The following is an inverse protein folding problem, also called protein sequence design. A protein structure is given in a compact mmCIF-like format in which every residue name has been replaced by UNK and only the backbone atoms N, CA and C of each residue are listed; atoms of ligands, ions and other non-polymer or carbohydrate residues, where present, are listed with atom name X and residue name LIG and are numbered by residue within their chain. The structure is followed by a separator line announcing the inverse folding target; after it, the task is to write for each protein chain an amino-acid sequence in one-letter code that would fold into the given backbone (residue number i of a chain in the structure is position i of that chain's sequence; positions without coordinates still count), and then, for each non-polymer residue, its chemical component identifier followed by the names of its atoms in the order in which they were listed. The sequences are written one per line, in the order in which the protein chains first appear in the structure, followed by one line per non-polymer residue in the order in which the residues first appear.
data_IF_835461882061
#
_entry.id   IF_835461882061
#
_cell.length_a   1.000
_cell.length_b   1.000
_cell.length_c   1.000
_cell.angle_alpha   90.00
_cell.angle_beta   90.00
_cell.angle_gamma   90.00
#
_symmetry.space_group_name_H-M   'P 1'
#
loop_
_entity.id
_entity.type
_entity.pdbx_description
1 polymer ?
#
# COMPACT_ATOMS: atom_id res chain seq x y z
N UNK A 1 10.05 -26.99 10.36
CA UNK A 1 11.41 -27.06 10.27
C UNK A 1 11.46 -28.95 10.67
N UNK A 2 10.66 -29.39 11.88
CA UNK A 2 10.49 -30.67 11.97
C UNK A 2 10.01 -31.84 11.08
N UNK A 3 9.08 -31.44 10.02
CA UNK A 3 8.87 -32.11 9.11
C UNK A 3 9.73 -31.96 7.89
N UNK A 4 10.76 -30.78 7.68
CA UNK A 4 11.19 -30.98 6.91
C UNK A 4 12.41 -32.27 7.08
N UNK A 5 12.75 -32.00 8.23
CA UNK A 5 14.04 -32.78 9.20
C UNK A 5 13.48 -34.37 8.93
N UNK A 6 12.39 -35.23 8.72
CA UNK A 6 11.52 -36.14 8.64
C UNK A 6 11.49 -36.49 7.38
N UNK A 7 11.26 -36.02 6.13
CA UNK A 7 11.30 -35.65 5.11
C UNK A 7 12.86 -35.68 4.59
N UNK A 8 13.66 -35.56 4.75
CA UNK A 8 14.87 -35.14 4.40
C UNK A 8 15.67 -36.71 4.40
N UNK A 9 16.68 -37.02 3.06
CA UNK A 9 17.40 -38.42 3.46
C UNK A 9 18.54 -37.95 4.26
N UNK A 10 19.22 -36.80 4.26
CA UNK A 10 19.86 -36.13 5.06
C UNK A 10 20.43 -34.85 5.55
N UNK A 11 21.42 -34.37 5.90
CA UNK A 11 21.26 -32.79 6.53
C UNK A 11 20.83 -32.12 5.61
N UNK A 12 20.23 -31.16 5.75
CA UNK A 12 19.14 -29.74 5.41
C UNK A 12 19.38 -28.79 5.93
N UNK A 13 19.47 -27.89 5.29
CA UNK A 13 19.70 -26.07 5.71
C UNK A 13 17.97 -26.21 6.18
N UNK A 14 18.13 -25.52 6.99
CA UNK A 14 16.90 -24.45 7.45
C UNK A 14 16.52 -23.55 6.34
N UNK A 15 14.97 -23.67 6.05
CA UNK A 15 14.78 -22.42 4.89
C UNK A 15 14.59 -21.24 5.98
N UNK A 16 14.77 -20.08 5.44
CA UNK A 16 14.59 -18.47 6.02
C UNK A 16 13.29 -18.39 5.79
N UNK A 17 12.33 -17.99 7.04
CA UNK A 17 10.67 -17.73 6.70
C UNK A 17 10.94 -16.16 6.83
N UNK A 18 9.56 -15.55 6.14
CA UNK A 18 10.04 -14.52 6.48
C UNK A 18 8.61 -13.72 5.90
N UNK A 19 7.94 -12.34 6.03
CA UNK A 19 6.34 -12.22 6.31
C UNK A 19 6.89 -11.27 4.50
N UNK A 20 5.60 -11.46 4.18
CA UNK A 20 5.57 -10.60 2.64
C UNK A 20 5.62 -9.12 2.72
N UNK A 21 5.20 -8.55 3.72
CA UNK A 21 5.75 -7.07 4.53
C UNK A 21 7.18 -7.01 4.77
N UNK A 22 7.51 -8.52 5.60
CA UNK A 22 9.20 -8.21 5.47
C UNK A 22 10.19 -8.05 4.56
N UNK A 23 9.65 -8.71 3.38
CA UNK A 23 10.47 -8.92 2.54
C UNK A 23 10.45 -7.53 1.49
N UNK A 24 9.41 -6.66 1.10
CA UNK A 24 9.30 -5.67 0.85
C UNK A 24 10.41 -4.57 1.67
N UNK A 25 9.92 -4.32 3.08
CA UNK A 25 10.73 -3.71 4.17
C UNK A 25 12.39 -4.04 3.74
N UNK A 26 12.84 -5.07 3.62
CA UNK A 26 14.31 -5.18 3.56
C UNK A 26 14.74 -4.97 1.97
N UNK A 27 13.80 -4.98 0.91
CA UNK A 27 14.29 -4.78 -0.49
C UNK A 27 13.71 -2.51 -0.42
N UNK A 28 13.66 -2.66 0.49
CA UNK A 28 13.29 -0.72 0.46
C UNK A 28 14.78 0.00 1.13
N UNK A 29 15.03 1.38 0.29
CA UNK A 29 15.80 2.37 1.44
C UNK A 29 15.01 2.82 2.38
N UNK A 30 13.81 3.01 1.86
CA UNK A 30 12.93 3.61 2.70
C UNK A 30 12.59 3.19 4.03
N UNK A 31 12.06 4.15 4.77
CA UNK A 31 11.99 3.68 6.40
C UNK A 31 10.22 3.25 6.40
N UNK A 32 9.43 2.93 7.09
CA UNK A 32 7.77 2.90 7.47
C UNK A 32 7.89 4.17 8.68
N UNK A 33 7.16 5.08 8.42
CA UNK A 33 7.38 5.97 8.69
C UNK A 33 6.18 6.15 10.48
N UNK A 34 6.66 6.82 11.16
CA UNK A 34 5.43 7.13 12.67
C UNK A 34 4.16 7.44 11.96
N UNK A 35 2.64 6.59 12.67
CA UNK A 35 1.33 6.81 11.63
C UNK A 35 1.25 8.84 12.45
N UNK A 36 1.43 8.99 13.52
CA UNK A 36 1.27 10.10 13.85
C UNK A 36 2.28 11.39 13.04
N UNK A 37 3.40 10.95 12.84
CA UNK A 37 4.16 11.98 11.77
C UNK A 37 3.85 11.71 10.43
N UNK A 38 3.21 10.63 9.77
CA UNK A 38 3.02 10.72 8.57
C UNK A 38 1.77 11.73 8.55
N UNK A 39 0.91 11.71 9.49
CA UNK A 39 -0.66 12.36 9.22
C UNK A 39 -0.48 14.45 9.56
N UNK A 40 1.12 13.99 10.73
CA UNK A 40 1.30 15.42 10.78
C UNK A 40 2.00 16.33 9.38
N UNK A 41 2.85 15.42 8.35
CA UNK A 41 3.46 15.78 6.82
C UNK A 41 2.27 15.87 6.21
N UNK A 42 1.35 14.62 6.36
CA UNK A 42 0.51 14.93 4.89
C UNK A 42 -0.73 16.43 5.43
N UNK A 43 -0.96 16.84 6.67
CA UNK A 43 -1.32 17.90 6.99
C UNK A 43 -0.49 18.98 6.40
N UNK A 44 1.06 18.99 6.29
CA UNK A 44 1.78 20.15 5.89
C UNK A 44 1.45 19.93 4.57
N UNK A 45 1.49 19.29 3.42
CA UNK A 45 1.14 18.82 2.33
C UNK A 45 -0.07 19.76 2.12
N UNK A 46 -0.62 19.08 2.68
CA UNK A 46 -2.09 19.71 2.32
C UNK A 46 -2.43 21.27 2.35
N UNK A 47 -2.04 22.23 3.42
CA UNK A 47 -1.82 23.50 3.66
C UNK A 47 -1.04 23.80 2.81
N UNK A 48 0.10 23.43 2.20
CA UNK A 48 1.60 24.02 1.32
C UNK A 48 0.66 24.33 -0.12
N UNK A 49 -0.05 23.01 -0.97
CA UNK A 49 -1.01 22.64 -2.04
C UNK A 49 -2.31 23.52 -1.95
N UNK A 50 -3.01 23.31 -0.95
CA UNK A 50 -4.11 24.12 -1.24
C UNK A 50 -4.48 25.81 -0.60
N UNK A 51 -3.33 26.07 0.10
CA UNK A 51 -3.30 27.52 0.55
C UNK A 51 -4.29 27.44 1.95
N UNK A 52 -4.68 26.82 2.25
CA UNK A 52 -6.19 26.60 3.22
C UNK A 52 -5.48 26.56 4.77
N UNK A 53 -4.95 27.61 5.15
CA UNK A 53 -4.20 27.79 6.59
C UNK A 53 -5.51 28.03 7.75
N UNK A 54 -6.53 27.84 7.15
CA UNK A 54 -7.45 28.09 8.67
C UNK A 54 -7.86 26.62 8.96
N UNK A 55 -7.38 24.90 8.58
CA UNK A 55 -7.92 24.27 8.96
C UNK A 55 -6.61 24.01 9.82
N UNK A 56 -7.20 24.04 11.28
CA UNK A 56 -6.55 23.14 12.03
C UNK A 56 -5.68 21.85 12.23
N UNK A 57 -5.13 21.50 12.52
CA UNK A 57 -4.20 20.01 12.55
C UNK A 57 -5.28 18.60 13.48
N UNK A 58 -5.77 19.29 14.61
CA UNK A 58 -7.00 18.72 15.12
C UNK A 58 -7.75 17.98 14.36
N UNK A 59 -8.13 19.59 13.43
CA UNK A 59 -9.27 18.99 12.42
C UNK A 59 -9.32 17.93 11.66
N UNK A 60 -7.86 18.47 10.73
CA UNK A 60 -7.84 17.79 9.56
C UNK A 60 -7.03 16.01 10.21
N UNK A 61 -6.73 16.31 11.54
CA UNK A 61 -6.68 15.05 11.83
C UNK A 61 -7.16 13.42 11.58
N UNK A 62 -8.46 13.83 11.69
CA UNK A 62 -9.81 12.32 11.47
C UNK A 62 -9.71 12.10 9.93
N UNK A 63 -10.32 13.05 9.29
CA UNK A 63 -10.00 12.89 7.92
C UNK A 63 -8.97 12.91 6.78
N UNK A 64 -7.36 13.59 7.70
CA UNK A 64 -6.49 12.54 7.30
C UNK A 64 -5.84 11.67 7.54
N UNK A 65 -6.17 10.83 8.29
CA UNK A 65 -6.06 9.32 8.83
C UNK A 65 -6.68 8.49 7.48
N UNK A 66 -7.90 8.76 6.96
CA UNK A 66 -8.56 8.46 5.86
C UNK A 66 -8.08 8.80 4.15
N UNK A 67 -7.79 9.68 4.63
CA UNK A 67 -6.36 10.30 2.80
C UNK A 67 -5.49 9.89 2.98
N UNK A 68 -4.83 9.15 4.47
CA UNK A 68 -3.46 8.57 4.16
C UNK A 68 -3.48 7.10 3.71
N UNK A 69 -5.12 6.61 4.30
CA UNK A 69 -5.58 5.30 3.78
C UNK A 69 -5.54 5.00 2.34
N UNK A 70 -6.65 6.08 1.98
CA UNK A 70 -6.98 5.67 0.33
C UNK A 70 -5.27 5.83 -0.37
N UNK A 71 -4.60 6.59 0.17
CA UNK A 71 -3.25 7.34 -0.28
C UNK A 71 -2.23 5.81 -0.67
N UNK A 72 -2.41 5.06 0.47
CA UNK A 72 -1.98 3.66 0.49
C UNK A 72 -2.17 2.64 -0.05
N UNK A 73 -3.82 2.61 -0.28
CA UNK A 73 -4.41 1.55 -1.51
C UNK A 73 -4.09 1.75 -2.77
N UNK A 74 -4.32 3.38 -3.04
CA UNK A 74 -3.70 3.33 -4.46
C UNK A 74 -2.33 3.27 -4.75
N UNK A 75 -1.03 3.45 -4.00
CA UNK A 75 0.32 2.25 -4.53
C UNK A 75 -0.17 1.41 -4.37
N UNK A 76 -0.39 0.11 -3.45
CA UNK A 76 -0.60 -0.88 -3.22
C UNK A 76 -1.48 -1.77 -4.23
N UNK A 77 -2.51 -1.07 -5.23
CA UNK A 77 -3.08 -0.94 -6.14
C UNK A 77 -2.68 -0.61 -7.54
N UNK A 78 -1.14 0.11 -7.44
CA UNK A 78 -0.80 1.13 -8.41
C UNK A 78 -1.71 1.76 -9.36
N UNK A 79 -2.12 2.30 -8.51
CA UNK A 79 -3.59 2.92 -9.73
C UNK A 79 -2.78 4.26 -9.32
N UNK A 80 -3.60 5.11 -10.79
CA UNK A 80 -3.21 6.85 -10.49
C UNK A 80 -3.94 7.77 -9.77
N UNK A 81 -4.14 8.50 -8.92
CA UNK A 81 -4.78 9.15 -7.95
C UNK A 81 -5.52 10.05 -8.31
N UNK A 82 -5.89 9.73 -9.85
CA UNK A 82 -6.96 10.58 -10.31
C UNK A 82 -8.07 9.56 -10.88
N UNK A 83 -7.57 8.00 -10.36
CA UNK A 83 -8.65 7.33 -10.77
C UNK A 83 -10.28 7.08 -9.88
N UNK A 84 -11.30 6.57 -10.31
CA UNK A 84 -12.53 7.33 -9.99
C UNK A 84 -13.42 6.30 -9.19
N UNK A 85 -12.45 5.25 -8.68
CA UNK A 85 -13.34 4.33 -7.35
C UNK A 85 -13.08 5.02 -6.03
N UNK A 86 -11.90 5.68 -6.02
CA UNK A 86 -11.80 6.43 -4.78
C UNK A 86 -12.38 7.49 -4.14
N UNK A 87 -13.03 7.84 -5.37
CA UNK A 87 -13.79 9.33 -5.62
C UNK A 87 -15.10 8.84 -4.36
N UNK A 88 -15.46 7.95 -4.14
CA UNK A 88 -17.18 7.44 -3.55
C UNK A 88 -16.57 6.80 -1.96
N UNK A 89 -15.75 6.79 -1.82
CA UNK A 89 -15.64 6.68 0.07
C UNK A 89 -14.62 7.93 0.63
N UNK A 90 -14.47 8.66 -0.15
CA UNK A 90 -14.25 10.10 0.10
C UNK A 90 -15.68 10.75 0.11
N UNK A 91 -16.24 10.32 -1.03
CA UNK A 91 -17.74 11.32 -0.94
C UNK A 91 -18.73 10.79 0.36
N UNK A 92 -18.06 9.53 0.87
CA UNK A 92 -19.44 8.98 1.84
C UNK A 92 -19.03 9.33 3.24
N UNK A 93 -17.72 9.79 3.53
CA UNK A 93 -16.97 10.22 4.57
C UNK A 93 -17.60 11.27 4.68
N UNK A 94 -17.58 12.71 3.86
CA UNK A 94 -17.67 13.75 3.57
C UNK A 94 -19.52 14.36 3.68
N UNK A 95 -20.09 12.97 3.49
CA UNK A 95 -21.55 13.28 3.41
C UNK A 95 -21.87 13.17 4.75
N UNK A 96 -21.08 12.50 5.63
CA UNK A 96 -21.87 11.98 7.00
C UNK A 96 -21.03 13.19 7.93
N UNK A 97 -20.16 13.72 7.73
CA UNK A 97 -20.31 14.65 8.74
C UNK A 97 -19.81 16.27 8.88
N UNK A 98 -21.04 16.37 7.91
CA UNK A 98 -21.10 18.04 7.60
C UNK A 98 -22.72 18.40 8.18
N UNK A 99 -22.89 19.62 8.84
CA UNK A 99 -24.48 19.78 8.69
C UNK A 99 -25.09 21.27 7.64
N UNK A 100 -23.36 21.42 7.09
CA UNK A 100 -23.77 22.40 6.14
C UNK A 100 -23.32 21.83 4.84
N UNK A 101 -24.43 21.34 4.32
CA UNK A 101 -24.20 20.55 2.84
C UNK A 101 -22.94 21.48 1.63
N UNK A 102 -23.39 22.86 1.72
CA UNK A 102 -23.09 23.66 0.71
C UNK A 102 -21.78 24.20 1.00
N UNK A 103 -21.30 24.69 2.09
CA UNK A 103 -19.76 24.54 1.99
C UNK A 103 -18.88 23.44 2.19
N UNK A 104 -19.27 22.22 2.33
CA UNK A 104 -19.09 20.96 2.43
C UNK A 104 -18.36 20.65 1.14
N UNK A 105 -19.82 20.84 0.02
CA UNK A 105 -19.60 20.45 -1.36
C UNK A 105 -17.72 21.37 -1.87
N UNK A 106 -18.05 22.58 -1.50
CA UNK A 106 -17.32 23.01 -2.08
C UNK A 106 -15.66 23.11 -1.52
N UNK A 107 -15.51 22.80 -0.32
CA UNK A 107 -14.76 21.73 -0.02
C UNK A 107 -14.02 20.38 -0.47
N UNK A 108 -14.91 19.98 -0.67
CA UNK A 108 -14.75 18.37 -1.47
C UNK A 108 -14.01 18.60 -3.14
N UNK A 109 -14.89 19.61 -3.95
CA UNK A 109 -13.99 19.98 -5.09
C UNK A 109 -12.99 20.46 -4.93
N UNK A 110 -12.72 21.16 -4.20
CA UNK A 110 -11.60 22.13 -4.17
C UNK A 110 -10.26 21.13 -3.84
N UNK A 111 -10.50 20.01 -2.84
CA UNK A 111 -9.54 19.08 -2.26
C UNK A 111 -9.57 18.42 -3.82
N UNK A 112 -10.64 17.38 -4.12
CA UNK A 112 -10.78 16.91 -5.32
C UNK A 112 -9.74 17.58 -6.14
N UNK A 113 -9.79 18.90 -6.53
CA UNK A 113 -8.82 19.30 -7.86
C UNK A 113 -7.65 19.18 -7.38
N UNK A 114 -7.08 19.49 -6.14
CA UNK A 114 -6.07 19.54 -6.08
C UNK A 114 -5.25 17.96 -4.91
N UNK A 115 -5.94 16.75 -5.17
CA UNK A 115 -5.61 15.48 -4.44
C UNK A 115 -4.14 14.80 -5.25
N UNK A 116 -4.26 15.14 -6.53
CA UNK A 116 -3.14 14.24 -6.66
C UNK A 116 -1.92 15.51 -6.64
N UNK A 117 -1.97 16.98 -6.01
CA UNK A 117 -0.74 17.64 -5.93
C UNK A 117 -0.35 17.08 -4.58
N UNK A 118 -1.56 17.30 -3.87
CA UNK A 118 -1.20 16.76 -2.05
C UNK A 118 -0.48 15.01 -2.04
N UNK A 119 -1.31 14.47 -3.15
CA UNK A 119 -0.40 13.32 -2.92
C UNK A 119 1.24 13.37 -3.44
N UNK A 120 1.60 13.29 -4.48
CA UNK A 120 2.78 14.36 -5.10
C UNK A 120 3.57 14.86 -4.19
N UNK A 121 3.48 15.92 -3.53
CA UNK A 121 3.98 16.37 -2.28
C UNK A 121 4.14 15.74 -1.50
N UNK A 122 3.25 15.00 -0.94
CA UNK A 122 3.54 14.10 0.57
C UNK A 122 4.45 13.36 0.29
N UNK A 123 4.32 12.43 -0.62
CA UNK A 123 5.37 11.26 -1.60
C UNK A 123 6.91 12.12 -1.31
N UNK A 124 7.15 12.90 -2.23
CA UNK A 124 8.15 13.33 -2.04
C UNK A 124 8.60 14.07 -1.25
N UNK A 125 8.17 14.58 0.13
CA UNK A 125 8.45 14.50 1.36
C UNK A 125 8.85 13.83 2.43
N UNK A 126 8.08 12.67 2.44
CA UNK A 126 8.47 11.59 2.76
C UNK A 126 9.54 11.16 2.47
N UNK A 127 9.95 10.89 1.00
CA UNK A 127 11.04 9.91 0.12
C UNK A 127 12.27 11.11 0.70
N UNK A 128 11.96 12.87 0.81
CA UNK A 128 13.62 13.06 1.00
C UNK A 128 14.06 13.09 2.91
N UNK A 129 12.80 12.44 2.94
CA UNK A 129 13.27 11.75 4.55
C UNK A 129 13.59 10.43 4.91
N UNK A 130 13.82 9.89 3.82
CA UNK A 130 13.73 8.22 3.56
C UNK A 130 12.73 7.65 4.39
N UNK A 131 11.70 8.14 4.50
CA UNK A 131 10.36 7.87 4.94
C UNK A 131 9.21 7.29 4.03
N UNK A 132 8.72 6.21 4.40
CA UNK A 132 7.17 6.06 3.64
C UNK A 132 5.98 5.73 4.17
N UNK A 133 4.75 5.68 3.93
CA UNK A 133 3.96 4.69 4.78
C UNK A 133 4.28 3.29 3.92
N UNK A 134 3.25 2.26 4.10
CA UNK A 134 3.34 1.11 3.62
C UNK A 134 3.25 0.71 2.12
N UNK A 135 2.46 1.13 1.83
CA UNK A 135 1.86 1.29 0.12
C UNK A 135 3.02 1.83 -0.66
N UNK A 136 3.07 3.04 -0.07
CA UNK A 136 4.36 3.91 -0.88
C UNK A 136 5.67 3.39 -0.97
N UNK A 137 5.96 2.40 0.08
CA UNK A 137 7.33 1.51 0.27
C UNK A 137 7.33 0.10 -0.74
N UNK A 138 6.31 -0.46 -0.56
CA UNK A 138 5.49 -1.61 -1.38
C UNK A 138 5.75 -1.30 -3.37
N UNK A 139 5.19 -0.23 -3.42
CA UNK A 139 5.09 0.37 -4.75
C UNK A 139 6.90 0.73 -5.27
N UNK A 140 7.30 1.31 -4.61
CA UNK A 140 8.80 1.29 -4.77
C UNK A 140 9.55 0.54 -5.13
N UNK A 141 9.30 -0.45 -4.20
CA UNK A 141 10.35 -1.40 -4.22
C UNK A 141 10.03 -2.38 -6.18
N UNK A 142 8.72 -2.36 -6.32
CA UNK A 142 7.97 -2.76 -7.13
C UNK A 142 8.47 -1.99 -8.10
N UNK A 143 8.56 -1.04 -8.28
CA UNK A 143 9.08 0.25 -9.97
C UNK A 143 10.42 -0.11 -9.46
N UNK A 144 11.28 -0.60 -8.89
CA UNK A 144 12.82 -0.48 -8.76
C UNK A 144 13.19 -1.75 -9.19
N UNK A 145 13.90 -1.82 -10.14
CA UNK A 145 14.71 -2.47 -11.20
C UNK A 145 15.53 -3.07 -10.62
N UNK A 146 15.87 -3.16 -8.93
CA UNK A 146 17.22 -3.57 -8.82
C UNK A 146 16.85 -4.77 -7.41
N UNK A 147 16.03 -5.27 -7.16
CA UNK A 147 15.51 -6.39 -6.22
C UNK A 147 16.93 -7.53 -6.05
N UNK A 148 17.78 -7.19 -5.23
CA UNK A 148 19.09 -8.32 -5.35
C UNK A 148 18.13 -9.41 -4.42
N UNK A 149 17.92 -10.50 -5.18
CA UNK A 149 17.60 -11.73 -5.05
C UNK A 149 18.70 -12.41 -4.04
N UNK A 150 18.24 -12.94 -3.03
CA UNK A 150 19.37 -13.30 -2.22
C UNK A 150 19.39 -14.65 -1.71
N UNK A 151 18.13 -15.32 -2.14
CA UNK A 151 17.77 -16.90 -2.81
C UNK A 151 18.05 -17.29 -3.80
N UNK A 152 17.99 -18.60 -4.27
CA UNK A 152 17.93 -19.18 -5.40
C UNK A 152 16.90 -19.61 -5.55
N UNK A 153 15.66 -20.02 -4.75
CA UNK A 153 14.56 -19.94 -4.61
C UNK A 153 14.25 -19.50 -3.94
N UNK A 154 12.28 -19.10 -4.15
CA UNK A 154 11.00 -18.60 -2.77
C UNK A 154 9.92 -19.46 -2.96
N UNK A 155 9.85 -19.40 -2.02
CA UNK A 155 8.44 -20.26 -1.96
C UNK A 155 6.97 -19.60 -1.13
N UNK A 156 5.99 -19.19 -2.19
CA UNK A 156 5.05 -18.24 -1.56
C UNK A 156 4.06 -19.26 -1.20
N UNK A 157 3.59 -19.28 0.10
CA UNK A 157 2.36 -19.91 0.55
C UNK A 157 1.81 -19.19 1.47
N UNK A 158 -0.08 -19.68 1.28
CA UNK A 158 -0.96 -18.89 2.60
C UNK A 158 -1.58 -17.75 2.18
N UNK A 159 -1.16 -17.60 0.36
CA UNK A 159 -1.62 -15.85 0.08
C UNK A 159 -3.23 -16.24 -0.90
N UNK A 160 -4.43 -15.36 -0.34
CA UNK A 160 -5.48 -15.51 -0.79
C UNK A 160 -6.03 -14.53 -1.89
N UNK A 161 -6.05 -13.62 -1.07
CA UNK A 161 -6.12 -12.34 -2.42
C UNK A 161 -5.20 -11.40 -2.31
N UNK A 162 -4.33 -10.65 -3.20
CA UNK A 162 -3.43 -10.28 -4.07
C UNK A 162 -3.14 -8.75 -4.02
N UNK A 163 -3.30 -8.05 -3.27
CA UNK A 163 -2.60 -6.86 -4.39
C UNK A 163 -1.93 -6.44 -5.32
N UNK A 164 -1.95 -5.52 -6.25
CA UNK A 164 -1.56 -5.90 -7.41
C UNK A 164 0.01 -5.16 -7.31
N UNK A 165 0.69 -4.93 -6.39
CA UNK A 165 2.22 -4.68 -5.87
C UNK A 165 2.46 -6.38 -6.08
N UNK A 166 2.06 -6.91 -5.28
CA UNK A 166 2.13 -8.24 -5.03
C UNK A 166 2.00 -9.24 -5.84
N UNK A 167 0.88 -9.02 -6.81
CA UNK A 167 0.98 -9.89 -8.35
C UNK A 167 2.01 -9.08 -9.01
N UNK A 168 2.32 -8.35 -9.22
CA UNK A 168 3.69 -7.45 -9.91
C UNK A 168 4.77 -8.08 -9.67
N UNK A 169 4.89 -8.31 -8.37
CA UNK A 169 6.24 -8.64 -7.50
C UNK A 169 6.55 -10.35 -7.77
N UNK A 170 5.35 -11.21 -7.59
CA UNK A 170 5.05 -12.25 -7.91
C UNK A 170 5.16 -13.16 -9.70
N UNK A 171 5.04 -11.81 -10.19
CA UNK A 171 5.21 -12.40 -12.27
C UNK A 171 6.85 -12.02 -12.19
N UNK A 172 7.19 -10.83 -11.31
CA UNK A 172 8.63 -10.97 -11.78
C UNK A 172 9.24 -11.96 -10.81
N UNK A 173 9.43 -12.70 -10.01
CA UNK A 173 9.91 -14.38 -9.46
C UNK A 173 9.64 -14.94 -10.69
N UNK A 174 8.07 -15.33 -11.24
CA UNK A 174 7.79 -16.41 -11.96
C UNK A 174 8.52 -16.31 -13.18
N UNK A 175 9.06 -14.73 -13.61
CA UNK A 175 9.76 -14.57 -15.03
C UNK A 175 10.62 -15.06 -14.96
N UNK A 176 11.67 -14.95 -13.77
CA UNK A 176 13.33 -15.36 -13.28
C UNK A 176 13.31 -16.82 -12.99
N UNK A 177 12.09 -17.77 -13.14
CA UNK A 177 12.25 -18.85 -12.59
C UNK A 177 12.42 -19.07 -11.29
N UNK A 178 12.28 -18.24 -10.25
CA UNK A 178 12.81 -18.24 -9.09
C UNK A 178 11.79 -18.30 -7.53
N UNK A 179 10.36 -19.12 -8.55
CA UNK A 179 9.39 -18.82 -7.56
C UNK A 179 8.42 -20.06 -7.44
N UNK A 180 8.49 -20.59 -6.72
CA UNK A 180 6.78 -21.83 -6.70
C UNK A 180 5.76 -20.89 -5.67
N UNK A 181 4.41 -21.18 -6.01
CA UNK A 181 3.66 -20.52 -5.13
C UNK A 181 2.94 -22.00 -4.91
N UNK A 182 2.63 -21.86 -3.38
CA UNK A 182 1.03 -23.09 -2.78
C UNK A 182 0.21 -22.02 -2.20
N UNK A 183 -0.99 -22.29 -3.13
CA UNK A 183 -2.30 -21.44 -2.74
C UNK A 183 -3.12 -22.13 -1.84
N UNK A 184 -3.51 -21.42 -0.69
CA UNK A 184 -4.55 -21.90 -0.06
C UNK A 184 -5.81 -21.57 -0.92
N UNK A 185 -7.02 -22.36 -0.92
CA UNK A 185 -8.09 -22.62 -1.81
C UNK A 185 -9.19 -23.44 -1.68
N UNK A 186 -10.22 -23.10 -1.50
CA UNK A 186 -11.55 -23.64 -1.26
C UNK A 186 -12.09 -24.06 -2.90
N UNK A 187 -12.48 -24.83 -2.81
CA UNK A 187 -13.20 -25.73 -4.39
C UNK A 187 -14.26 -25.38 -4.15
N UNK A 188 -15.10 -24.64 -3.36
CA UNK A 188 -16.46 -23.85 -3.73
C UNK A 188 -16.09 -23.01 -4.48
N UNK A 189 -15.42 -21.93 -3.78
CA UNK A 189 -15.13 -20.54 -4.66
C UNK A 189 -14.49 -20.39 -6.13
N UNK A 190 -13.68 -21.85 -6.31
CA UNK A 190 -12.75 -21.98 -7.32
C UNK A 190 -14.23 -22.03 -9.18
N UNK A 191 -15.44 -22.37 -8.49
CA UNK A 191 -16.36 -22.71 -9.56
C UNK A 191 -16.98 -21.89 -9.84
N UNK A 192 -17.29 -20.04 -8.54
CA UNK A 192 -18.30 -19.13 -8.74
C UNK A 192 -17.21 -18.03 -9.91
N UNK A 193 -17.94 -17.41 -10.95
CA UNK A 193 -17.00 -16.56 -11.74
C UNK A 193 -16.97 -15.11 -10.96
N UNK A 194 -18.18 -14.79 -10.27
CA UNK A 194 -18.69 -13.69 -9.81
C UNK A 194 -18.27 -13.61 -8.07
N UNK A 195 -17.43 -14.54 -7.82
CA UNK A 195 -16.64 -14.17 -6.35
C UNK A 195 -15.32 -14.29 -6.10
N UNK A 196 -14.63 -13.37 -5.78
CA UNK A 196 -13.03 -13.59 -5.56
C UNK A 196 -12.26 -14.73 -4.80
N UNK A 197 -11.73 -15.12 -5.80
CA UNK A 197 -11.52 -16.62 -4.97
C UNK A 197 -9.54 -16.64 -5.47
#
# INVERSE_FOLDING_TARGET
NQALARLADGPVWSPAYITISDFFRQHSELTIADPIKSICDLYKSYVEVTGNTNETLDHFYGWGQLLLADFDDIDKNMADAESGEQKAELRRFFANFDDNPEGLRERFITLWAKLNDIYNDFRQRLRGQKLAYEGMLYRDVVENAKIEVQYEHYIFVGFNVLQKVEQLLFKRFLKEEKASFYWDYDRYYMKSTNEAG
#
